data_IF_008008721925
#
_entry.id   IF_008008721925
#
_cell.length_a   1.000
_cell.length_b   1.000
_cell.length_c   1.000
_cell.angle_alpha   90.00
_cell.angle_beta   90.00
_cell.angle_gamma   90.00
#
_symmetry.space_group_name_H-M   'P 1'
#
loop_
_entity.id
_entity.type
_entity.pdbx_description
1 polymer ?
#
# COMPACT_ATOMS: atom_id res chain seq x y z
N UNK A 1 27.02 21.23 14.06
CA UNK A 1 26.24 20.41 15.46
C UNK A 1 24.96 20.70 14.97
N UNK A 2 24.62 19.36 14.84
CA UNK A 2 23.29 18.52 14.67
C UNK A 2 22.74 18.04 13.73
N UNK A 3 23.90 17.80 12.18
CA UNK A 3 23.33 16.49 11.10
C UNK A 3 22.90 15.45 11.38
N UNK A 4 22.79 14.85 12.63
CA UNK A 4 22.15 13.28 13.16
C UNK A 4 20.96 13.66 13.28
N UNK A 5 20.24 14.91 13.82
CA UNK A 5 19.19 15.15 14.28
C UNK A 5 18.34 15.29 12.88
N UNK A 6 18.91 15.92 12.03
CA UNK A 6 18.47 16.25 10.78
C UNK A 6 17.87 14.92 9.81
N UNK A 7 19.04 13.93 9.60
CA UNK A 7 18.83 12.81 9.28
C UNK A 7 17.53 12.04 9.80
N UNK A 8 17.22 11.92 11.01
CA UNK A 8 16.21 11.35 11.93
C UNK A 8 14.59 11.95 11.47
N UNK A 9 14.82 12.89 11.61
CA UNK A 9 13.33 13.85 11.10
C UNK A 9 13.44 13.34 9.72
N UNK A 10 14.21 13.96 8.65
CA UNK A 10 14.19 13.49 7.28
C UNK A 10 13.54 11.63 6.84
N UNK A 11 14.09 10.84 8.06
CA UNK A 11 13.62 9.63 7.89
C UNK A 11 12.41 9.37 8.44
N UNK A 12 12.00 10.28 9.78
CA UNK A 12 10.91 10.07 10.04
C UNK A 12 9.78 10.52 9.14
N UNK A 13 10.37 11.62 8.36
CA UNK A 13 9.19 12.17 7.13
C UNK A 13 8.67 11.41 5.73
N UNK A 14 9.85 10.96 5.20
CA UNK A 14 9.79 9.49 4.54
C UNK A 14 9.12 8.09 5.54
N UNK A 15 8.83 7.60 6.16
CA UNK A 15 8.35 6.84 7.12
C UNK A 15 6.81 7.26 6.66
N UNK A 16 6.15 8.91 7.22
CA UNK A 16 5.34 8.83 7.37
C UNK A 16 4.04 9.03 5.93
N UNK A 17 5.23 9.41 4.79
CA UNK A 17 5.06 9.28 3.67
C UNK A 17 4.23 8.02 3.00
N UNK A 18 5.28 6.92 3.56
CA UNK A 18 5.11 5.69 3.25
C UNK A 18 3.58 5.42 3.84
N UNK A 19 2.82 5.70 4.86
CA UNK A 19 1.70 5.29 5.63
C UNK A 19 1.13 5.35 4.57
N UNK A 20 1.36 6.12 3.11
CA UNK A 20 0.80 6.51 2.17
C UNK A 20 0.17 5.78 0.94
N UNK A 21 -0.40 4.92 0.74
CA UNK A 21 -0.07 4.06 -0.60
C UNK A 21 0.00 5.17 -2.00
N UNK A 22 -0.53 6.00 -1.94
CA UNK A 22 -0.60 7.16 -2.55
C UNK A 22 0.79 7.76 -3.14
N UNK A 23 1.86 7.91 -1.82
CA UNK A 23 2.38 8.79 -1.60
C UNK A 23 3.90 8.00 -1.80
N UNK A 24 3.74 6.71 -2.41
CA UNK A 24 5.20 5.79 -2.06
C UNK A 24 6.52 6.68 -3.46
N UNK A 25 6.31 6.77 -4.12
CA UNK A 25 6.83 7.62 -5.14
C UNK A 25 7.53 8.75 -4.05
N UNK A 26 7.14 9.45 -3.29
CA UNK A 26 7.11 10.58 -2.79
C UNK A 26 7.82 10.07 -1.59
N UNK A 27 7.72 9.35 -1.17
CA UNK A 27 8.49 8.71 0.11
C UNK A 27 9.89 7.91 -0.07
N UNK A 28 9.80 7.32 -0.90
CA UNK A 28 10.48 6.66 -1.92
C UNK A 28 11.73 7.54 -2.08
N UNK A 29 11.73 9.14 -2.89
CA UNK A 29 12.40 10.13 -2.96
C UNK A 29 12.95 10.70 -2.11
N UNK A 30 11.99 10.78 -0.60
CA UNK A 30 12.39 11.36 0.65
C UNK A 30 13.57 10.08 1.13
N UNK A 31 13.08 8.96 1.23
CA UNK A 31 14.09 7.98 1.61
C UNK A 31 15.54 8.09 0.83
N UNK A 32 15.21 8.56 -0.24
CA UNK A 32 16.73 8.18 -1.22
C UNK A 32 17.66 9.12 -1.02
N UNK A 33 17.22 10.01 -0.95
CA UNK A 33 18.01 11.43 -0.38
C UNK A 33 18.60 10.87 1.22
N UNK A 34 17.55 10.67 2.09
CA UNK A 34 18.44 10.17 3.36
C UNK A 34 19.78 9.06 2.94
N UNK A 35 19.27 8.07 2.05
CA UNK A 35 20.11 7.36 1.63
C UNK A 35 21.79 7.70 1.63
N UNK A 36 21.36 8.56 0.65
CA UNK A 36 22.45 9.20 -0.29
C UNK A 36 23.37 10.04 0.42
N UNK A 37 22.96 10.69 1.39
CA UNK A 37 23.62 11.20 2.12
C UNK A 37 24.03 10.48 3.12
N UNK A 38 23.74 9.30 3.99
CA UNK A 38 23.89 8.53 4.66
C UNK A 38 25.19 7.58 4.09
N UNK A 39 25.13 7.34 2.90
CA UNK A 39 26.29 6.70 2.21
C UNK A 39 27.28 7.08 2.29
N UNK A 40 27.51 8.61 2.05
CA UNK A 40 28.60 9.61 2.26
C UNK A 40 29.84 9.18 3.79
N UNK A 41 28.56 9.40 4.80
CA UNK A 41 29.29 9.21 5.94
C UNK A 41 29.67 7.62 6.94
N UNK A 42 28.47 6.85 5.92
CA UNK A 42 29.25 5.49 6.35
C UNK A 42 27.98 4.29 5.37
N UNK A 43 29.12 3.59 4.49
CA UNK A 43 27.91 2.88 3.48
C UNK A 43 27.54 1.98 3.96
N UNK A 44 28.16 1.35 4.86
CA UNK A 44 27.56 0.13 5.29
C UNK A 44 26.09 0.19 6.53
N UNK A 45 26.23 1.47 6.98
CA UNK A 45 24.97 2.17 7.62
C UNK A 45 24.14 2.35 6.21
N UNK A 46 24.54 2.73 5.25
CA UNK A 46 23.02 2.97 4.37
C UNK A 46 22.87 1.44 3.57
N UNK A 47 23.85 -0.14 3.00
CA UNK A 47 22.98 -0.75 3.00
C UNK A 47 21.93 -1.19 3.92
N UNK A 48 22.52 -1.27 5.09
CA UNK A 48 21.61 -1.96 6.16
C UNK A 48 20.51 -1.24 6.51
N UNK A 49 20.32 0.47 6.03
CA UNK A 49 19.13 1.01 6.01
C UNK A 49 18.31 0.74 4.46
N UNK A 50 18.76 0.63 3.85
CA UNK A 50 18.06 0.27 2.25
C UNK A 50 17.18 -1.24 2.23
N UNK A 51 18.17 -2.19 3.06
CA UNK A 51 17.64 -3.10 3.21
C UNK A 51 16.24 -3.69 4.31
N UNK A 52 16.47 -2.38 5.52
CA UNK A 52 15.42 -2.45 7.06
C UNK A 52 14.29 -1.57 5.69
N UNK A 53 14.55 -0.68 4.87
CA UNK A 53 13.51 0.00 4.34
C UNK A 53 13.07 -0.91 3.45
N UNK A 54 13.01 -1.58 2.50
CA UNK A 54 12.77 -2.46 1.48
C UNK A 54 11.70 -3.61 2.25
N UNK A 55 12.19 -4.11 3.53
CA UNK A 55 11.24 -4.79 4.28
C UNK A 55 10.01 -4.04 4.88
N UNK A 56 10.48 -2.82 5.28
CA UNK A 56 9.30 -2.10 6.27
C UNK A 56 8.23 -1.41 5.00
N UNK A 57 8.42 -1.64 3.25
CA UNK A 57 7.52 -1.29 2.56
C UNK A 57 7.16 -2.44 2.21
N UNK A 58 7.38 -3.43 2.28
CA UNK A 58 7.12 -4.75 1.27
C UNK A 58 5.69 -5.14 2.58
N UNK A 59 6.17 -5.45 3.96
CA UNK A 59 5.09 -5.46 4.78
C UNK A 59 4.04 -4.42 4.58
N UNK A 60 3.51 -3.15 4.53
CA UNK A 60 2.87 -2.14 4.62
C UNK A 60 2.09 -2.20 2.88
N UNK A 61 2.80 -3.04 1.67
CA UNK A 61 2.16 -3.29 0.26
C UNK A 61 0.79 -4.37 0.93
N UNK A 62 1.87 -5.50 1.74
CA UNK A 62 0.83 -6.85 1.99
C UNK A 62 -0.74 -6.14 3.03
N UNK A 63 -0.25 -5.30 3.79
CA UNK A 63 -1.51 -4.96 4.33
C UNK A 63 -2.51 -3.85 3.64
N UNK A 64 -2.41 -3.40 2.35
CA UNK A 64 -2.64 -2.50 1.49
C UNK A 64 -3.35 -3.61 0.17
N UNK A 65 -2.84 -4.67 -0.06
CA UNK A 65 -2.88 -5.72 -0.62
C UNK A 65 -3.98 -6.27 -0.26
N UNK A 66 -4.08 -6.69 0.52
CA UNK A 66 -5.42 -7.58 1.15
C UNK A 66 -6.47 -6.62 1.39
N UNK A 67 -6.28 -5.41 1.27
CA UNK A 67 -7.67 -4.79 1.52
C UNK A 67 -8.37 -4.37 0.40
N UNK A 68 -7.23 -4.03 -0.71
CA UNK A 68 -7.59 -3.85 -1.84
C UNK A 68 -8.52 -5.27 -2.71
N UNK A 69 -7.65 -6.82 -2.04
CA UNK A 69 -7.83 -7.66 -2.53
C UNK A 69 -9.75 -7.72 -1.81
N UNK A 70 -10.08 -7.86 -0.78
CA UNK A 70 -11.31 -7.89 0.43
C UNK A 70 -12.01 -7.10 -0.36
N UNK A 71 -11.70 -6.15 -0.40
CA UNK A 71 -12.99 -4.71 -1.22
C UNK A 71 -13.56 -5.58 -2.46
N UNK A 72 -12.22 -6.10 -3.69
CA UNK A 72 -12.48 -6.62 -4.53
C UNK A 72 -13.64 -7.91 -4.38
N UNK A 73 -13.58 -8.38 -3.91
CA UNK A 73 -13.97 -9.62 -3.24
C UNK A 73 -15.47 -9.64 -2.76
N UNK A 74 -15.68 -8.50 -2.03
CA UNK A 74 -17.07 -7.97 -1.60
C UNK A 74 -17.60 -7.15 -3.00
N UNK A 75 -17.33 -6.79 -4.06
CA UNK A 75 -17.80 -6.16 -5.08
C UNK A 75 -18.28 -7.35 -6.02
N UNK A 76 -17.52 -8.11 -6.12
CA UNK A 76 -17.90 -9.36 -6.36
C UNK A 76 -18.94 -10.16 -6.41
N UNK A 77 -18.89 -10.47 -5.05
CA UNK A 77 -20.21 -10.73 -4.27
C UNK A 77 -21.25 -10.27 -4.54
N UNK A 78 -21.12 -8.88 -4.15
CA UNK A 78 -22.79 -8.07 -4.64
C UNK A 78 -23.36 -8.18 -5.74
N UNK A 79 -22.55 -8.18 -6.57
CA UNK A 79 -22.44 -8.74 -8.22
C UNK A 79 -23.25 -9.87 -8.70
N UNK A 80 -23.02 -10.65 -7.53
CA UNK A 80 -23.61 -12.07 -8.04
C UNK A 80 -24.86 -12.75 -7.33
N UNK A 81 -24.90 -11.63 -5.67
CA UNK A 81 -25.98 -11.66 -5.03
C UNK A 81 -26.89 -11.34 -6.29
N UNK A 82 -26.68 -10.44 -6.89
CA UNK A 82 -27.89 -9.32 -7.41
C UNK A 82 -28.43 -9.94 -8.87
N UNK A 83 -27.11 -10.56 -9.52
CA UNK A 83 -27.54 -11.40 -10.43
C UNK A 83 -28.22 -12.53 -10.65
N UNK A 84 -27.99 -13.35 -9.39
CA UNK A 84 -28.83 -14.23 -8.80
C UNK A 84 -30.39 -13.91 -8.75
N UNK A 85 -30.23 -12.56 -7.74
CA UNK A 85 -31.91 -12.18 -7.55
C UNK A 85 -32.35 -11.79 -9.33
N UNK A 86 -31.81 -11.34 -9.31
CA UNK A 86 -32.67 -10.63 -11.04
C UNK A 86 -33.17 -12.07 -11.97
N UNK A 87 -31.77 -13.21 -11.89
CA UNK A 87 -32.20 -13.97 -12.79
C UNK A 87 -33.79 -14.93 -11.97
N UNK A 88 -33.82 -15.17 -10.82
CA UNK A 88 -34.79 -15.67 -9.71
C UNK A 88 -36.06 -15.11 -10.44
N UNK A 89 -36.13 -13.43 -10.40
CA UNK A 89 -37.00 -12.94 -10.50
C UNK A 89 -37.87 -13.04 -12.04
N UNK A 90 -36.66 -12.62 -12.95
CA UNK A 90 -36.74 -13.29 -14.27
C UNK A 90 -37.55 -14.69 -14.40
N UNK A 91 -37.47 -15.46 -13.88
CA UNK A 91 -38.15 -17.25 -14.18
C UNK A 91 -39.31 -16.96 -13.18
N UNK A 92 -39.80 -16.36 -12.07
CA UNK A 92 -40.57 -16.21 -11.56
C UNK A 92 -41.78 -16.10 -12.84
N UNK A 93 -41.27 -14.87 -13.07
CA UNK A 93 -41.98 -13.66 -14.25
C UNK A 93 -42.56 -14.86 -15.21
N UNK A 94 -41.57 -15.23 -15.97
CA UNK A 94 -41.46 -16.76 -17.29
C UNK A 94 -42.32 -17.55 -16.90
N UNK A 95 -42.71 -18.03 -15.29
CA UNK A 95 -43.46 -18.97 -15.32
C UNK A 95 -44.86 -18.28 -14.69
N UNK A 96 -45.29 -17.38 -14.17
CA UNK A 96 -46.84 -16.64 -14.21
C UNK A 96 -47.21 -16.04 -15.49
N UNK A 97 -46.19 -15.72 -16.17
CA UNK A 97 -46.54 -15.68 -17.81
C UNK A 97 -47.15 -17.21 -18.76
N UNK A 98 -47.17 -18.16 -18.52
CA UNK A 98 -47.19 -19.62 -18.67
C UNK A 98 -48.24 -19.78 -17.94
#
# INVERSE_FOLDING_TARGET
>A
MNSSTDLSSRLQTAIGLAQNVQQHPEAHEAFQNVLTELETQSPEAAVLLAQLWQEYISSKRSSLFWEQLSEVEKNLSDRLSESHMQLKQNYLRLMQEQ
#
